data_IF_920921825946
#
_entry.id   IF_920921825946
#
_cell.length_a   1.000
_cell.length_b   1.000
_cell.length_c   1.000
_cell.angle_alpha   90.00
_cell.angle_beta   90.00
_cell.angle_gamma   90.00
#
_symmetry.space_group_name_H-M   'P 1'
#
loop_
_entity.id
_entity.type
_entity.pdbx_description
1 polymer ?
#
# COMPACT_ATOMS: atom_id res chain seq x y z
N UNK A 1 -20.39 25.98 8.70
CA UNK A 1 -18.90 24.93 8.83
C UNK A 1 -18.09 25.06 7.66
N UNK A 2 -16.73 25.18 7.75
CA UNK A 2 -15.99 25.45 6.75
C UNK A 2 -15.40 23.89 6.85
N UNK A 3 -15.36 23.06 5.50
CA UNK A 3 -14.85 22.31 5.05
C UNK A 3 -13.46 22.44 4.73
N UNK A 4 -13.01 23.19 5.15
CA UNK A 4 -11.37 23.72 5.04
C UNK A 4 -10.23 22.73 6.11
N UNK A 5 -10.82 22.75 7.33
CA UNK A 5 -10.30 21.86 8.21
C UNK A 5 -9.70 20.58 7.91
N UNK A 6 -10.54 19.61 6.73
CA UNK A 6 -10.42 18.40 6.60
C UNK A 6 -9.82 18.11 5.45
N UNK A 7 -9.93 19.08 4.24
CA UNK A 7 -8.65 18.96 3.31
C UNK A 7 -7.41 19.34 3.29
N UNK A 8 -6.03 18.71 3.19
CA UNK A 8 -4.95 18.92 3.41
C UNK A 8 -5.17 19.91 2.47
N UNK A 9 -4.10 20.84 3.23
CA UNK A 9 -4.21 22.25 1.99
C UNK A 9 -2.53 22.74 2.25
N UNK A 10 -1.82 21.82 2.37
CA UNK A 10 -0.74 22.11 2.60
C UNK A 10 0.21 20.40 2.15
N UNK A 11 0.65 20.01 1.14
CA UNK A 11 1.52 19.40 0.22
C UNK A 11 3.05 19.44 0.87
N UNK A 12 3.23 18.32 2.25
CA UNK A 12 4.87 18.35 1.98
C UNK A 12 5.65 17.57 1.07
N UNK A 13 7.06 18.22 1.32
CA UNK A 13 7.95 18.74 -0.06
C UNK A 13 8.75 17.21 -0.27
N UNK A 14 9.49 16.69 -0.65
CA UNK A 14 10.95 15.88 -0.87
C UNK A 14 11.29 16.37 0.38
N UNK A 15 12.01 17.08 0.87
CA UNK A 15 12.78 17.50 1.75
C UNK A 15 12.05 18.07 3.10
N UNK A 16 11.11 17.52 3.52
CA UNK A 16 10.45 17.57 4.72
C UNK A 16 11.23 16.55 5.32
N UNK A 17 11.32 16.96 6.80
CA UNK A 17 12.61 16.74 7.91
C UNK A 17 12.23 14.99 8.24
N UNK A 18 13.33 14.04 7.69
CA UNK A 18 13.22 13.05 7.97
C UNK A 18 12.17 11.86 9.21
N UNK A 19 12.35 12.93 10.24
CA UNK A 19 11.48 12.54 11.02
C UNK A 19 9.38 12.83 11.20
N UNK A 20 9.55 13.46 10.05
CA UNK A 20 8.43 14.03 9.35
C UNK A 20 7.19 12.69 8.00
N UNK A 21 6.02 12.82 8.03
CA UNK A 21 5.40 12.06 6.98
C UNK A 21 5.52 13.04 5.58
N UNK A 22 6.10 13.02 4.68
CA UNK A 22 6.09 13.26 3.03
C UNK A 22 5.17 13.14 2.05
N UNK A 23 4.23 13.64 1.71
CA UNK A 23 3.14 13.43 0.77
C UNK A 23 4.29 13.14 -0.74
N UNK A 24 5.31 13.97 -0.91
CA UNK A 24 6.08 13.74 -2.21
C UNK A 24 6.81 12.29 -2.02
N UNK A 25 7.36 12.04 -1.04
CA UNK A 25 7.84 10.14 -0.90
C UNK A 25 6.76 10.00 -1.13
N UNK A 26 6.09 9.95 -0.15
CA UNK A 26 4.76 8.52 -0.82
C UNK A 26 4.13 8.59 -2.37
N UNK A 27 4.31 9.99 -2.74
CA UNK A 27 3.94 9.81 -4.38
C UNK A 27 4.83 9.78 -4.78
N UNK A 28 6.00 9.00 -5.17
CA UNK A 28 7.16 8.54 -5.99
C UNK A 28 7.03 6.94 -5.58
N UNK A 29 6.37 6.35 -4.74
CA UNK A 29 6.19 5.29 -4.93
C UNK A 29 4.76 4.93 -5.21
N UNK A 30 3.98 5.76 -5.30
CA UNK A 30 2.34 5.79 -5.47
C UNK A 30 2.58 5.85 -7.47
N UNK A 31 3.81 6.53 -8.08
CA UNK A 31 4.38 6.98 -9.71
C UNK A 31 4.40 5.13 -9.90
N UNK A 32 5.09 4.49 -9.00
CA UNK A 32 5.26 3.12 -9.37
C UNK A 32 4.15 1.96 -9.64
N UNK A 33 3.40 2.26 -8.08
CA UNK A 33 2.12 1.49 -8.49
C UNK A 33 1.66 1.83 -9.64
N UNK A 34 1.41 3.13 -9.66
CA UNK A 34 -0.30 3.51 -10.77
C UNK A 34 0.52 3.38 -12.01
N UNK A 35 1.43 2.63 -12.56
CA UNK A 35 1.87 3.00 -14.08
C UNK A 35 0.79 2.09 -14.85
N UNK A 36 0.32 1.20 -14.23
CA UNK A 36 -1.25 0.67 -15.50
C UNK A 36 -1.76 -0.13 -14.75
N UNK A 37 -2.63 -0.69 -15.23
CA UNK A 37 -4.09 -1.83 -14.59
C UNK A 37 -3.05 -2.46 -13.67
N UNK A 38 -3.72 -3.50 -12.81
CA UNK A 38 -2.90 -4.56 -11.59
C UNK A 38 -4.07 -5.31 -10.90
N UNK A 39 -5.05 -5.69 -11.98
CA UNK A 39 -5.81 -6.53 -11.32
C UNK A 39 -5.11 -7.89 -11.43
N UNK A 40 -5.88 -8.64 -10.39
CA UNK A 40 -5.57 -9.86 -9.92
C UNK A 40 -5.39 -10.73 -11.10
N UNK A 41 -4.13 -10.86 -11.19
CA UNK A 41 -3.90 -12.22 -12.63
C UNK A 41 -2.73 -11.70 -13.24
N UNK A 42 -2.96 -10.14 -13.57
CA UNK A 42 -1.72 -9.46 -14.53
C UNK A 42 -0.58 -9.40 -13.92
N UNK A 43 0.05 -9.26 -15.00
CA UNK A 43 1.33 -9.64 -14.97
C UNK A 43 2.31 -8.15 -13.81
N UNK A 44 0.88 -6.68 -14.25
CA UNK A 44 0.92 -5.99 -13.29
C UNK A 44 1.31 -5.84 -12.16
N UNK A 45 0.51 -6.96 -11.57
CA UNK A 45 -0.43 -7.12 -10.08
C UNK A 45 0.97 -7.83 -9.25
N UNK A 46 1.29 -8.70 -10.17
CA UNK A 46 2.98 -9.53 -9.54
C UNK A 46 3.83 -8.72 -9.41
N UNK A 47 4.18 -7.39 -10.10
CA UNK A 47 5.35 -6.47 -10.30
C UNK A 47 5.03 -5.46 -9.05
N UNK A 48 3.49 -5.15 -9.30
CA UNK A 48 3.42 -4.50 -7.73
C UNK A 48 3.56 -5.11 -6.55
N UNK A 49 3.10 -6.17 -6.23
CA UNK A 49 3.06 -7.01 -5.05
C UNK A 49 4.96 -7.06 -4.92
N UNK A 50 5.64 -7.53 -5.59
CA UNK A 50 7.24 -7.51 -5.70
C UNK A 50 7.81 -6.06 -4.96
N UNK A 51 7.09 -5.04 -5.67
CA UNK A 51 7.50 -4.00 -5.58
C UNK A 51 7.14 -3.59 -4.04
N UNK A 52 6.25 -3.32 -3.95
CA UNK A 52 5.54 -3.69 -1.87
C UNK A 52 6.32 -4.26 -1.33
N UNK A 53 6.33 -5.68 -1.55
CA UNK A 53 7.27 -6.37 -0.45
C UNK A 53 9.16 -6.36 -0.06
N UNK A 54 9.74 -5.44 -1.71
CA UNK A 54 11.01 -5.20 -1.80
C UNK A 54 10.90 -3.82 -0.40
N UNK A 55 9.87 -2.75 -0.80
CA UNK A 55 9.80 -1.67 -0.24
C UNK A 55 9.58 -2.10 1.77
N UNK A 56 8.90 -2.61 1.95
CA UNK A 56 8.60 -3.32 3.34
C UNK A 56 10.09 -3.97 4.17
N UNK A 57 10.52 -5.03 2.84
CA UNK A 57 11.87 -5.13 3.49
C UNK A 57 13.02 -4.10 3.81
N UNK A 58 12.88 -3.05 2.61
CA UNK A 58 13.80 -2.26 2.98
C UNK A 58 13.66 -1.06 3.62
N UNK A 59 12.29 -0.88 4.49
CA UNK A 59 12.30 -0.70 5.79
C UNK A 59 12.46 -1.51 6.72
N UNK A 60 13.12 -2.90 6.94
CA UNK A 60 13.26 -3.53 8.11
C UNK A 60 11.88 -4.25 8.43
N UNK A 61 11.16 -4.53 7.50
CA UNK A 61 9.92 -5.42 8.09
C UNK A 61 10.00 -6.14 7.94
N UNK A 62 9.56 -7.73 8.97
CA UNK A 62 9.75 -9.33 8.31
C UNK A 62 8.39 -9.42 7.11
N UNK A 63 8.76 -9.79 6.23
CA UNK A 63 7.72 -9.90 5.24
C UNK A 63 7.41 -11.21 4.88
N UNK A 64 6.29 -11.94 4.96
CA UNK A 64 5.73 -12.94 4.20
C UNK A 64 4.52 -12.75 2.77
N UNK A 65 4.12 -13.57 2.39
CA UNK A 65 3.21 -13.85 1.44
C UNK A 65 2.06 -14.87 1.49
N UNK A 66 0.87 -14.30 1.37
CA UNK A 66 -0.09 -15.42 1.93
C UNK A 66 -0.84 -15.87 0.64
N UNK A 67 -1.16 -17.22 0.36
CA UNK A 67 -2.06 -17.59 -0.74
C UNK A 67 -3.21 -17.97 -0.62
N UNK A 68 -4.09 -17.70 -1.16
CA UNK A 68 -5.19 -18.25 -0.68
C UNK A 68 -6.15 -18.88 -2.28
N UNK A 69 -7.05 -19.73 -2.05
CA UNK A 69 -8.43 -19.49 -3.22
C UNK A 69 -9.59 -19.18 -2.70
N UNK A 70 -10.31 -18.49 -3.61
CA UNK A 70 -11.66 -17.71 -3.11
C UNK A 70 -12.76 -18.06 -4.25
N UNK A 71 -13.90 -19.08 -4.48
CA UNK A 71 -14.84 -18.64 -5.11
C UNK A 71 -16.21 -18.02 -5.08
N UNK A 72 -16.31 -17.13 -5.22
CA UNK A 72 -18.20 -16.10 -5.26
C UNK A 72 -19.00 -16.68 -5.67
N UNK A 73 -20.25 -16.21 -5.21
CA UNK A 73 -21.55 -16.43 -5.87
C UNK A 73 -21.77 -16.73 -7.31
N UNK A 74 -21.05 -15.94 -8.10
CA UNK A 74 -20.72 -16.60 -9.77
C UNK A 74 -20.01 -17.71 -10.09
N UNK A 75 -19.64 -18.21 -9.51
CA UNK A 75 -18.74 -18.97 -9.42
C UNK A 75 -17.12 -19.01 -9.90
N UNK A 76 -16.99 -17.28 -10.05
CA UNK A 76 -15.76 -16.78 -10.51
C UNK A 76 -14.81 -17.21 -9.36
N UNK A 77 -13.43 -18.47 -9.93
CA UNK A 77 -12.66 -18.56 -9.09
C UNK A 77 -10.79 -17.62 -9.16
N UNK A 78 -10.93 -17.28 -8.25
CA UNK A 78 -10.01 -16.20 -7.48
C UNK A 78 -8.32 -16.55 -6.51
N UNK A 79 -7.34 -16.69 -7.29
CA UNK A 79 -5.92 -16.95 -6.48
C UNK A 79 -5.75 -15.46 -5.77
N UNK A 80 -5.83 -15.19 -4.64
CA UNK A 80 -5.47 -13.77 -4.07
C UNK A 80 -4.05 -14.05 -3.58
N UNK A 81 -3.30 -13.31 -3.21
CA UNK A 81 -1.79 -13.23 -2.86
C UNK A 81 -1.83 -11.67 -2.09
N UNK A 82 -2.07 -11.75 -0.84
CA UNK A 82 -2.03 -11.10 0.32
C UNK A 82 -0.19 -11.02 0.94
N UNK A 83 -0.02 -9.33 1.29
CA UNK A 83 1.29 -9.09 1.19
C UNK A 83 1.18 -8.77 3.15
N UNK A 84 2.11 -9.43 3.73
CA UNK A 84 2.16 -8.88 5.49
C UNK A 84 3.02 -8.66 5.51
N UNK A 85 4.04 -7.56 5.89
CA UNK A 85 4.67 -7.27 6.68
C UNK A 85 4.83 -6.80 8.11
N UNK A 86 5.46 -7.35 9.03
CA UNK A 86 5.34 -7.08 10.39
C UNK A 86 7.22 -6.55 11.31
N UNK A 87 6.34 -5.40 11.67
CA UNK A 87 7.52 -4.73 12.84
C UNK A 87 7.49 -5.18 13.72
N UNK A 88 8.32 -5.68 14.79
CA UNK A 88 8.37 -6.64 16.08
C UNK A 88 7.94 -5.46 17.42
N UNK A 89 6.93 -5.08 18.11
CA UNK A 89 6.99 -4.72 19.02
C UNK A 89 7.94 -4.75 20.15
N UNK A 90 7.97 -3.66 21.14
CA UNK A 90 9.62 -3.73 21.96
C UNK A 90 8.86 -4.40 23.45
N UNK A 91 6.99 -4.31 23.35
CA UNK A 91 6.49 -4.66 24.56
C UNK A 91 5.61 -5.93 24.11
N UNK A 92 5.18 -7.06 25.23
CA UNK A 92 4.41 -7.79 25.03
C UNK A 92 2.65 -6.88 25.11
N UNK A 93 2.15 -7.52 24.00
CA UNK A 93 0.20 -6.74 23.86
C UNK A 93 -0.31 -6.85 22.64
N UNK A 94 -1.13 -5.93 22.51
CA UNK A 94 -1.75 -5.97 21.31
C UNK A 94 -1.19 -5.05 20.02
N UNK A 95 -1.35 -6.04 19.12
CA UNK A 95 -0.72 -5.43 17.90
C UNK A 95 -1.88 -4.79 17.21
N UNK A 96 -1.08 -3.45 16.69
CA UNK A 96 -1.84 -2.63 15.50
C UNK A 96 -2.03 -3.03 14.24
N UNK A 97 -2.80 -3.63 13.93
CA UNK A 97 -3.24 -3.76 12.06
C UNK A 97 -3.53 -2.57 11.46
N UNK A 98 -2.66 -2.15 10.21
CA UNK A 98 -2.98 -1.44 9.04
C UNK A 98 -3.17 -1.96 8.12
N UNK A 99 -4.43 -1.83 7.40
CA UNK A 99 -4.48 -2.69 6.03
C UNK A 99 -5.15 -1.69 5.00
N UNK A 100 -4.74 -1.97 3.76
CA UNK A 100 -5.28 -1.74 2.26
C UNK A 100 -5.13 -2.93 1.53
N UNK A 101 -5.93 -2.95 0.13
CA UNK A 101 -5.76 -3.44 -0.96
C UNK A 101 -4.83 -2.93 -2.02
N UNK A 102 -3.82 -4.05 -2.77
CA UNK A 102 -3.32 -3.01 -3.87
C UNK A 102 -2.98 -3.50 -5.22
N UNK A 103 -4.46 -4.55 -5.26
CA UNK A 103 -5.19 -4.60 -6.74
C UNK A 103 -5.90 -3.47 -7.18
N UNK A 104 -6.00 -3.22 -8.83
CA UNK A 104 -6.62 -2.02 -9.08
C UNK A 104 -8.18 -2.65 -10.06
N UNK A 105 -8.46 -2.06 -10.40
CA UNK A 105 -10.01 -2.57 -11.39
C UNK A 105 -9.57 -2.63 -12.48
N UNK A 106 -10.14 -3.67 -13.05
CA UNK A 106 -9.21 -4.57 -14.14
C UNK A 106 -9.28 -3.55 -15.54
N UNK A 107 -10.41 -2.87 -15.78
CA UNK A 107 -10.82 -1.82 -17.34
C UNK A 107 -10.72 -0.25 -17.29
N UNK A 108 -10.36 0.27 -15.90
CA UNK A 108 -10.64 1.27 -15.44
C UNK A 108 -9.97 2.44 -14.76
N UNK A 109 -9.18 1.61 -14.00
CA UNK A 109 -8.35 2.07 -12.86
C UNK A 109 -7.15 2.04 -12.61
N UNK A 110 -5.80 2.87 -12.75
CA UNK A 110 -4.80 2.55 -12.69
C UNK A 110 -4.15 2.27 -10.82
N UNK A 111 -5.30 2.35 -9.96
CA UNK A 111 -5.34 1.98 -8.42
C UNK A 111 -4.60 3.14 -7.79
N UNK A 112 -4.70 4.72 -8.24
CA UNK A 112 -3.88 5.63 -7.80
C UNK A 112 -4.15 6.19 -6.40
N UNK A 113 -5.89 5.64 -6.56
CA UNK A 113 -6.48 6.67 -5.62
C UNK A 113 -7.24 5.62 -4.57
N UNK A 114 -7.83 4.14 -5.46
CA UNK A 114 -7.94 3.14 -5.07
C UNK A 114 -7.61 2.18 -5.37
N UNK A 115 -6.41 1.21 -5.08
CA UNK A 115 -6.30 1.72 -2.98
C UNK A 115 -4.36 2.11 -2.36
N UNK A 116 -4.23 2.42 -4.24
CA UNK A 116 -2.49 2.71 -3.93
C UNK A 116 -2.43 3.82 -3.22
N UNK A 117 -3.33 4.67 -3.02
CA UNK A 117 -2.83 5.83 -1.80
C UNK A 117 -2.95 5.18 -0.58
N UNK A 118 -3.55 3.88 -0.04
CA UNK A 118 -3.35 3.57 1.13
C UNK A 118 -2.32 2.85 0.99
N UNK A 119 -1.83 1.84 0.19
CA UNK A 119 -0.66 1.21 0.05
C UNK A 119 0.76 2.31 0.74
N UNK A 120 0.75 3.60 -0.51
CA UNK A 120 1.66 4.79 0.16
C UNK A 120 1.75 5.59 0.87
N UNK A 121 0.35 5.67 1.75
CA UNK A 121 0.46 6.15 3.20
C UNK A 121 1.37 5.23 4.57
N UNK A 122 1.23 4.29 4.18
CA UNK A 122 1.47 3.08 5.16
C UNK A 122 3.31 3.18 5.29
N UNK A 123 3.51 2.97 3.82
CA UNK A 123 4.86 2.92 3.60
C UNK A 123 5.87 4.01 3.99
N UNK A 124 5.13 5.77 3.74
CA UNK A 124 5.76 6.48 4.28
C UNK A 124 5.29 6.38 5.66
N UNK A 125 4.43 5.73 6.18
CA UNK A 125 4.88 6.39 8.03
C UNK A 125 5.60 5.15 8.23
N UNK A 126 5.85 4.39 7.88
CA UNK A 126 6.46 3.23 8.33
C UNK A 126 7.67 3.69 8.47
N UNK A 127 8.37 4.54 7.39
CA UNK A 127 9.90 4.82 7.18
C UNK A 127 10.05 5.86 8.66
N UNK A 128 9.21 6.24 9.34
CA UNK A 128 9.33 7.35 10.46
C UNK A 128 9.74 6.33 12.04
N UNK A 129 9.79 4.84 11.93
CA UNK A 129 9.90 4.16 12.54
C UNK A 129 11.99 3.73 12.66
#
# INVERSE_FOLDING_TARGET
MEFFAIIPSNISTIDAPDNQFSTQRALVHLKEISKETHYLGSEAHSRVRDYILKELKNLGLETQTQEGYAIDENGEFSKPINILGRLKGSENGKTLLLLTHYDSEPHSSFGASDAGSGVVTILEGLRLF
#
